data_IF_380056192574
#
_entry.id   IF_380056192574
#
_cell.length_a   1.000
_cell.length_b   1.000
_cell.length_c   1.000
_cell.angle_alpha   90.00
_cell.angle_beta   90.00
_cell.angle_gamma   90.00
#
_symmetry.space_group_name_H-M   'P 1'
#
loop_
_entity.id
_entity.type
_entity.pdbx_description
1 polymer ?
#
# COMPACT_ATOMS: atom_id res chain seq x y z
N UNK A 1 19.68 -7.00 6.63
CA UNK A 1 19.44 -5.75 8.21
C UNK A 1 18.19 -6.89 8.61
N UNK A 2 17.20 -7.32 8.13
CA UNK A 2 16.67 -8.55 8.75
C UNK A 2 17.02 -9.54 9.21
N UNK A 3 17.83 -10.48 8.46
CA UNK A 3 18.57 -11.66 8.56
C UNK A 3 19.63 -11.27 9.40
N UNK A 4 20.22 -10.44 10.16
CA UNK A 4 21.01 -9.87 10.91
C UNK A 4 20.88 -9.57 12.11
N UNK A 5 18.88 -9.38 12.31
CA UNK A 5 18.42 -9.06 13.56
C UNK A 5 18.39 -10.35 13.91
N UNK A 6 17.86 -11.31 13.01
CA UNK A 6 17.32 -12.96 13.24
C UNK A 6 17.98 -13.35 14.07
N UNK A 7 19.89 -13.26 13.06
CA UNK A 7 21.24 -14.07 13.96
C UNK A 7 21.13 -13.22 15.13
N UNK A 8 20.65 -12.15 15.48
CA UNK A 8 21.66 -10.94 16.68
C UNK A 8 20.11 -11.97 17.81
N UNK A 9 18.96 -11.80 17.77
CA UNK A 9 18.07 -12.90 18.48
C UNK A 9 18.15 -14.13 19.02
N UNK A 10 18.98 -14.75 17.66
CA UNK A 10 19.75 -16.09 17.93
C UNK A 10 21.08 -16.42 18.83
N UNK A 11 21.61 -15.67 18.99
CA UNK A 11 22.85 -15.43 19.49
C UNK A 11 23.83 -15.34 18.79
N UNK A 12 24.34 -15.55 17.68
CA UNK A 12 24.80 -15.37 16.54
C UNK A 12 25.91 -14.43 15.98
N UNK A 13 26.65 -14.48 15.68
CA UNK A 13 27.74 -13.04 15.27
C UNK A 13 27.22 -12.29 14.36
N UNK A 14 26.74 -10.86 14.26
CA UNK A 14 26.24 -10.43 13.30
C UNK A 14 26.79 -8.96 13.05
N UNK A 15 25.76 -7.95 12.43
CA UNK A 15 26.73 -6.73 12.00
C UNK A 15 25.29 -5.84 12.87
N UNK A 16 24.68 -6.26 13.32
CA UNK A 16 23.00 -5.65 14.21
C UNK A 16 23.39 -5.98 15.27
N UNK A 17 23.54 -4.37 16.54
CA UNK A 17 23.98 -4.38 17.78
C UNK A 17 22.56 -4.47 17.98
N UNK A 18 22.06 -4.43 19.48
CA UNK A 18 21.17 -4.45 20.28
C UNK A 18 20.97 -2.69 20.47
N UNK A 19 21.50 -1.78 20.63
CA UNK A 19 21.56 -0.12 20.37
C UNK A 19 20.97 0.13 19.10
N UNK A 20 21.48 -0.35 17.75
CA UNK A 20 21.12 -0.31 16.61
C UNK A 20 19.75 -0.63 16.13
N UNK A 21 19.10 -1.57 16.72
CA UNK A 21 18.55 -2.52 16.56
C UNK A 21 17.03 -1.54 17.65
N UNK A 22 17.22 -0.94 18.78
CA UNK A 22 16.37 -0.19 19.40
C UNK A 22 16.14 0.92 18.90
N UNK A 23 17.23 1.32 17.82
CA UNK A 23 17.07 3.47 17.40
C UNK A 23 15.71 2.55 16.07
N UNK A 24 16.06 1.40 15.68
CA UNK A 24 15.11 1.08 14.15
C UNK A 24 13.83 0.68 14.87
N UNK A 25 13.55 0.08 16.14
CA UNK A 25 12.30 -0.24 16.69
C UNK A 25 11.18 1.16 17.15
N UNK A 26 12.42 2.14 17.60
CA UNK A 26 11.98 3.32 18.13
C UNK A 26 11.42 4.23 16.58
N UNK A 27 12.10 4.17 15.97
CA UNK A 27 11.35 4.19 14.28
C UNK A 27 10.34 3.27 13.85
N UNK A 28 10.05 2.55 14.47
CA UNK A 28 8.99 1.28 14.36
C UNK A 28 9.26 0.88 12.92
N UNK A 29 10.33 0.34 12.69
CA UNK A 29 11.43 -0.64 11.72
C UNK A 29 10.57 -2.19 12.02
N UNK A 30 10.07 -2.69 10.67
CA UNK A 30 9.74 -3.97 11.05
C UNK A 30 10.24 -5.15 10.06
N UNK A 31 10.84 -5.98 11.07
CA UNK A 31 11.63 -7.03 11.17
C UNK A 31 10.60 -8.44 10.58
N UNK A 32 9.42 -8.20 9.47
CA UNK A 32 9.11 -9.28 8.97
C UNK A 32 9.36 -9.67 7.98
N UNK A 33 10.06 -10.55 7.52
CA UNK A 33 10.64 -11.25 6.16
C UNK A 33 9.10 -11.72 5.22
N UNK A 34 8.65 -10.11 4.79
CA UNK A 34 7.39 -10.44 3.64
C UNK A 34 7.81 -11.41 2.56
N UNK A 35 7.45 -12.44 2.61
CA UNK A 35 7.41 -12.92 1.42
C UNK A 35 5.81 -12.76 0.82
N UNK A 36 5.56 -13.04 -0.44
CA UNK A 36 4.68 -12.35 -1.30
C UNK A 36 3.18 -12.40 -0.20
N UNK A 37 2.82 -12.25 0.95
CA UNK A 37 1.46 -12.01 1.30
C UNK A 37 0.67 -10.70 1.12
N UNK A 38 -0.19 -10.86 0.23
CA UNK A 38 -0.77 -9.19 0.14
C UNK A 38 -1.59 -8.72 1.29
N UNK A 39 -2.19 -9.95 2.16
CA UNK A 39 -3.01 -9.52 3.48
C UNK A 39 -1.61 -8.70 4.17
N UNK A 40 -0.67 -9.43 4.65
CA UNK A 40 -0.08 -9.02 5.43
C UNK A 40 0.48 -7.43 5.09
N UNK A 41 0.38 -6.90 3.36
CA UNK A 41 0.80 -5.89 2.97
C UNK A 41 -0.12 -4.90 3.68
N UNK A 42 -1.63 -5.59 4.06
CA UNK A 42 -2.43 -4.71 3.54
C UNK A 42 -2.50 -4.33 5.00
N UNK A 43 -2.16 -5.07 6.10
CA UNK A 43 -1.79 -4.48 7.41
C UNK A 43 -1.21 -3.67 7.73
N UNK A 44 -0.01 -3.92 7.44
CA UNK A 44 1.19 -2.89 7.28
C UNK A 44 0.55 -1.26 6.47
N UNK A 45 0.05 -1.47 5.81
CA UNK A 45 -0.20 -0.40 4.94
C UNK A 45 -1.38 0.73 6.27
N UNK A 46 -2.53 -0.35 6.56
CA UNK A 46 -3.33 0.14 8.03
C UNK A 46 -2.22 1.00 8.72
N UNK A 47 -1.78 0.08 9.50
CA UNK A 47 -0.61 0.63 10.52
C UNK A 47 0.20 1.53 10.13
N UNK A 48 0.62 1.81 8.86
CA UNK A 48 1.65 3.24 8.33
C UNK A 48 0.38 4.77 8.65
N UNK A 49 -0.54 4.64 7.82
CA UNK A 49 -1.64 5.18 8.50
C UNK A 49 -1.97 5.70 9.73
N UNK A 50 -2.53 5.05 10.45
CA UNK A 50 -2.10 4.98 11.57
C UNK A 50 -1.44 6.05 12.49
N UNK A 51 -0.16 5.67 11.57
CA UNK A 51 1.15 6.18 12.08
C UNK A 51 1.43 7.41 11.49
N UNK A 52 1.13 7.72 10.17
CA UNK A 52 1.70 9.07 9.40
C UNK A 52 -0.14 9.83 9.17
N UNK A 53 -0.76 9.56 9.53
CA UNK A 53 -2.41 10.51 8.68
C UNK A 53 -2.93 9.63 7.26
N UNK A 54 -1.47 9.29 6.49
CA UNK A 54 -1.77 9.00 4.86
C UNK A 54 -1.27 7.59 4.32
N UNK A 55 -1.79 6.97 2.97
CA UNK A 55 -1.37 6.07 2.60
C UNK A 55 0.07 6.39 1.18
N UNK A 56 0.32 7.49 1.56
CA UNK A 56 1.84 8.24 0.75
C UNK A 56 2.55 7.14 1.07
N UNK A 57 2.35 6.17 1.15
CA UNK A 57 4.38 5.03 1.62
C UNK A 57 5.29 5.48 0.55
N UNK A 58 6.13 6.22 0.81
CA UNK A 58 7.36 6.76 0.09
C UNK A 58 7.79 5.12 -0.32
N UNK A 59 8.47 5.58 -2.04
CA UNK A 59 9.25 4.14 -2.75
C UNK A 59 10.40 3.44 -1.56
N UNK A 60 11.01 4.18 -1.20
CA UNK A 60 12.12 3.85 -0.48
C UNK A 60 11.74 3.96 1.04
N UNK A 61 11.05 3.52 1.77
CA UNK A 61 10.55 3.48 3.04
C UNK A 61 11.33 3.23 3.92
N UNK A 62 12.27 3.67 5.02
CA UNK A 62 12.94 2.63 5.46
C UNK A 62 12.86 1.57 6.40
N UNK A 63 11.60 2.04 7.57
CA UNK A 63 11.54 1.06 8.47
C UNK A 63 10.39 -0.26 7.67
N UNK A 64 9.86 0.05 6.84
CA UNK A 64 9.57 -1.32 6.01
C UNK A 64 9.90 -0.88 4.00
N UNK A 65 11.17 -1.08 3.70
CA UNK A 65 11.23 -1.56 2.47
C UNK A 65 10.31 -2.47 1.35
N UNK A 66 9.77 -3.35 1.82
CA UNK A 66 8.97 -3.93 1.37
C UNK A 66 7.77 -3.74 1.16
N UNK A 67 6.73 -3.24 1.91
CA UNK A 67 5.49 -2.15 1.85
C UNK A 67 5.96 -0.85 0.85
N UNK A 68 6.80 0.04 0.63
CA UNK A 68 7.02 0.42 -0.13
C UNK A 68 7.67 0.44 -1.95
N UNK A 69 8.06 -0.93 -1.71
CA UNK A 69 7.91 -1.97 -2.89
C UNK A 69 6.61 -2.34 -3.48
N UNK A 70 5.74 -3.05 -2.54
CA UNK A 70 4.36 -3.35 -2.82
C UNK A 70 3.40 -2.39 -3.13
N UNK A 71 3.49 -1.41 -2.17
CA UNK A 71 2.37 -0.08 -3.18
C UNK A 71 2.66 0.70 -4.40
N UNK A 72 4.47 0.66 -4.35
CA UNK A 72 4.52 0.82 -5.72
C UNK A 72 4.19 -0.25 -6.97
N UNK A 73 4.14 -1.54 -6.63
CA UNK A 73 3.20 -2.23 -7.49
C UNK A 73 2.02 -2.67 -7.85
N UNK A 74 1.03 -2.12 -6.71
CA UNK A 74 -0.27 -2.06 -6.94
C UNK A 74 -0.42 -0.68 -7.40
N UNK A 75 -0.13 0.25 -7.18
CA UNK A 75 -0.22 1.68 -8.33
C UNK A 75 0.51 1.53 -9.53
N UNK A 76 1.21 0.41 -9.95
CA UNK A 76 2.01 0.10 -11.48
C UNK A 76 0.42 -0.72 -12.21
N UNK A 77 0.08 -2.36 -11.28
CA UNK A 77 -1.19 -2.48 -11.30
C UNK A 77 -2.45 -2.05 -11.92
N UNK A 78 -2.59 -1.05 -10.99
CA UNK A 78 -3.71 0.52 -11.42
C UNK A 78 -3.61 0.90 -12.41
N UNK A 79 -2.40 1.75 -12.75
CA UNK A 79 -1.81 3.07 -13.88
C UNK A 79 -2.15 1.57 -15.52
N UNK A 80 -1.93 0.31 -15.17
CA UNK A 80 -2.38 -1.07 -16.16
C UNK A 80 -3.47 -1.14 -16.47
N UNK A 81 -4.52 -1.01 -15.75
CA UNK A 81 -5.53 -1.02 -15.65
C UNK A 81 -6.49 0.38 -16.16
N UNK A 82 -5.78 1.37 -15.78
CA UNK A 82 -6.42 2.73 -16.71
C UNK A 82 -5.92 2.51 -17.87
N UNK A 83 -4.97 2.21 -18.68
CA UNK A 83 -4.63 2.34 -19.80
C UNK A 83 -4.86 1.02 -20.82
N UNK A 84 -6.17 0.81 -20.39
CA UNK A 84 -6.92 -0.21 -21.11
C UNK A 84 -6.26 -1.58 -21.12
N UNK A 85 -5.46 -1.99 -19.87
CA UNK A 85 -5.00 -3.21 -19.76
C UNK A 85 -5.87 -3.84 -19.03
N UNK A 86 -6.34 -5.13 -19.24
CA UNK A 86 -7.20 -5.84 -18.79
C UNK A 86 -6.91 -6.57 -17.53
N UNK A 87 -7.12 -6.38 -16.41
CA UNK A 87 -6.39 -6.48 -14.87
C UNK A 87 -7.17 -8.25 -14.75
N UNK A 88 -6.38 -8.98 -14.40
CA UNK A 88 -6.80 -10.20 -13.42
C UNK A 88 -7.81 -9.99 -12.10
N UNK A 89 -8.96 -10.99 -12.11
CA UNK A 89 -9.94 -10.95 -11.09
C UNK A 89 -9.42 -10.94 -9.79
N UNK A 90 -8.21 -10.98 -9.64
CA UNK A 90 -7.37 -10.64 -8.37
C UNK A 90 -6.78 -9.54 -8.22
N UNK A 91 -6.54 -8.69 -9.21
CA UNK A 91 -6.14 -7.50 -8.96
C UNK A 91 -7.24 -6.45 -9.00
N UNK A 92 -8.53 -7.16 -9.70
CA UNK A 92 -9.64 -6.15 -9.57
C UNK A 92 -10.24 -5.94 -7.93
N UNK A 93 -10.14 -7.60 -6.92
CA UNK A 93 -10.78 -7.70 -5.86
C UNK A 93 -9.48 -6.81 -4.79
N UNK A 94 -8.23 -7.02 -5.30
CA UNK A 94 -7.44 -5.66 -4.52
C UNK A 94 -7.35 -4.35 -4.30
N UNK A 95 -7.96 -4.11 -5.99
CA UNK A 95 -7.93 -2.75 -6.09
C UNK A 95 -9.09 -1.77 -5.20
N UNK A 96 -10.27 -3.34 -5.40
CA UNK A 96 -11.60 -2.60 -4.51
C UNK A 96 -11.53 -2.60 -2.69
N UNK A 97 -10.76 -3.62 -2.87
CA UNK A 97 -10.09 -3.59 -1.18
C UNK A 97 -9.27 -2.19 -0.57
N UNK A 98 -8.57 -1.60 -0.95
CA UNK A 98 -7.04 -0.50 -1.42
C UNK A 98 -8.26 0.24 -1.62
N UNK A 99 -9.60 1.05 -2.34
CA UNK A 99 -10.37 1.82 -2.68
C UNK A 99 -11.31 1.75 -1.98
N UNK A 100 -12.05 0.25 -1.06
CA UNK A 100 -12.75 0.69 0.34
C UNK A 100 -11.94 1.39 1.69
N UNK A 101 -10.29 0.92 1.52
CA UNK A 101 -9.47 1.47 2.71
C UNK A 101 -9.28 3.07 2.32
N UNK A 102 -9.99 3.92 1.30
CA UNK A 102 -9.75 5.07 0.68
C UNK A 102 -8.35 5.36 0.50
N UNK A 103 -7.59 4.48 0.18
CA UNK A 103 -6.08 4.50 -1.03
C UNK A 103 -5.72 5.40 -1.82
N UNK A 104 -4.75 6.30 -1.48
CA UNK A 104 -4.49 7.30 -2.50
C UNK A 104 -3.74 6.41 -3.68
N UNK A 105 -4.14 6.72 -4.74
CA UNK A 105 -3.36 6.19 -5.85
C UNK A 105 -2.14 6.79 -6.42
N UNK A 106 -2.25 8.38 -6.63
CA UNK A 106 -1.65 9.19 -7.09
C UNK A 106 -1.97 10.69 -6.02
N UNK A 107 -1.12 11.73 -6.02
CA UNK A 107 -1.54 12.78 -5.59
C UNK A 107 -1.12 13.43 -6.81
N UNK A 108 -2.42 14.09 -7.02
CA UNK A 108 -2.14 14.78 -8.26
C UNK A 108 -3.78 15.49 -8.67
N UNK A 109 -4.03 15.85 -9.61
CA UNK A 109 -5.45 15.86 -10.18
C UNK A 109 -6.29 14.76 -10.78
N UNK A 110 -5.61 13.47 -10.93
CA UNK A 110 -6.03 12.07 -10.86
C UNK A 110 -7.09 11.54 -9.73
N UNK A 111 -6.41 11.92 -9.13
CA UNK A 111 -6.71 11.32 -7.28
C UNK A 111 -8.74 11.78 -6.95
N UNK A 112 -8.63 13.62 -7.61
CA UNK A 112 -10.21 13.54 -7.27
C UNK A 112 -11.20 12.98 -8.43
N UNK A 113 -10.66 13.05 -9.85
CA UNK A 113 -11.04 11.67 -11.14
C UNK A 113 -11.66 11.00 -10.92
N UNK A 114 -10.51 10.18 -10.23
CA UNK A 114 -11.03 8.63 -10.00
C UNK A 114 -11.58 8.68 -8.98
N UNK A 115 -11.87 9.18 -7.69
CA UNK A 115 -12.99 9.02 -6.40
C UNK A 115 -14.19 9.81 -7.44
N UNK A 116 -14.34 10.72 -8.04
CA UNK A 116 -15.66 10.78 -8.52
C UNK A 116 -16.54 9.88 -9.55
N UNK A 117 -15.33 8.90 -10.21
CA UNK A 117 -15.84 7.92 -11.41
C UNK A 117 -16.21 6.92 -10.69
N UNK A 118 -15.35 6.26 -9.58
CA UNK A 118 -15.66 5.03 -8.23
C UNK A 118 -17.06 5.59 -8.02
N UNK A 119 -17.33 7.05 -7.45
CA UNK A 119 -18.44 7.29 -7.25
C UNK A 119 -19.84 7.32 -8.46
N UNK A 120 -19.42 7.57 -9.63
CA UNK A 120 -20.29 7.25 -10.53
C UNK A 120 -20.56 6.21 -11.07
N UNK A 121 -19.79 4.98 -10.57
CA UNK A 121 -19.59 3.86 -10.82
C UNK A 121 -20.88 3.11 -9.55
N UNK A 122 -20.90 3.36 -8.45
CA UNK A 122 -21.86 2.94 -7.34
C UNK A 122 -23.31 3.53 -7.51
N UNK A 123 -23.08 4.90 -8.22
CA UNK A 123 -24.29 5.50 -8.03
C UNK A 123 -25.29 4.33 -9.75
N UNK A 124 -24.61 4.37 -10.66
CA UNK A 124 -24.86 3.69 -11.33
C UNK A 124 -25.33 2.01 -11.18
N UNK A 125 -25.06 1.63 -10.72
CA UNK A 125 -25.03 0.36 -10.35
C UNK A 125 -26.32 0.31 -9.34
N UNK A 126 -26.69 1.52 -8.55
CA UNK A 126 -28.13 2.13 -7.37
C UNK A 126 -28.87 2.49 -8.20
N UNK A 127 -28.67 2.93 -9.49
CA UNK A 127 -29.94 3.97 -10.18
C UNK A 127 -29.96 3.84 -11.34
N UNK A 128 -28.73 2.83 -12.16
CA UNK A 128 -29.61 2.12 -13.14
C UNK A 128 -28.91 3.65 -14.81
N UNK A 129 -28.48 4.91 -14.02
CA UNK A 129 -28.14 5.72 -14.53
C UNK A 129 -26.82 6.78 -14.15
N UNK A 130 -25.93 7.57 -15.14
CA UNK A 130 -24.98 8.09 -14.36
C UNK A 130 -25.81 9.95 -14.82
N UNK A 131 -25.34 10.18 -13.44
CA UNK A 131 -25.73 11.85 -13.90
C UNK A 131 -24.61 12.65 -14.70
N UNK A 132 -25.32 13.13 -15.47
CA UNK A 132 -24.08 14.02 -16.60
C UNK A 132 -23.87 15.13 -15.56
N UNK A 133 -22.89 15.23 -14.93
CA UNK A 133 -22.68 16.83 -14.48
C UNK A 133 -22.95 17.54 -15.49
N UNK A 134 -23.57 18.53 -15.94
CA UNK A 134 -24.05 19.20 -17.01
C UNK A 134 -23.02 20.59 -16.40
N UNK A 135 -22.47 20.88 -17.26
CA UNK A 135 -21.04 22.21 -17.39
C UNK A 135 -21.17 22.94 -16.86
#
# INVERSE_FOLDING_TARGET
>A
MVTAYLEMKEGRSTIMTAERADMLNSLGFTWKVHEDNWHEMLEDLKEYKERHGDYLVPQKYAPNPALGRWVKLQRKVYKRMLGGGKPSKIAEKRIFLLNKLGFVWSVGRDTQWFNMFEELKKYKEIHGHCPLLSP
#
